data_IF_599694474422
#
_entry.id   IF_599694474422
#
_cell.length_a   1.000
_cell.length_b   1.000
_cell.length_c   1.000
_cell.angle_alpha   90.00
_cell.angle_beta   90.00
_cell.angle_gamma   90.00
#
_symmetry.space_group_name_H-M   'P 1'
#
loop_
_entity.id
_entity.type
_entity.pdbx_description
1 polymer ?
#
# COMPACT_ATOMS: atom_id res chain seq x y z
N UNK A 1 5.18 -14.22 -15.74
CA UNK A 1 4.55 -16.03 -16.01
C UNK A 1 2.63 -15.77 -15.84
N UNK A 2 2.55 -14.66 -15.19
CA UNK A 2 0.64 -15.06 -14.65
C UNK A 2 0.06 -14.82 -16.19
N UNK A 3 0.27 -13.68 -16.66
CA UNK A 3 -1.34 -13.89 -17.97
C UNK A 3 -0.79 -14.97 -19.13
N UNK A 4 0.52 -15.55 -18.74
CA UNK A 4 0.17 -16.94 -20.16
C UNK A 4 -0.27 -17.95 -19.15
N UNK A 5 -0.11 -18.46 -18.10
CA UNK A 5 -1.07 -19.00 -16.94
C UNK A 5 -2.54 -18.74 -16.96
N UNK A 6 -3.17 -17.91 -17.28
CA UNK A 6 -4.80 -17.43 -17.18
C UNK A 6 -5.10 -17.67 -18.41
N UNK A 7 -4.73 -17.51 -19.27
CA UNK A 7 -5.25 -18.07 -21.11
C UNK A 7 -4.71 -19.62 -21.11
N UNK A 8 -3.79 -20.27 -20.54
CA UNK A 8 -3.61 -21.58 -20.54
C UNK A 8 -4.68 -22.57 -19.33
N UNK A 9 -4.69 -21.65 -18.11
CA UNK A 9 -5.86 -22.83 -17.37
C UNK A 9 -7.17 -22.44 -17.83
N UNK A 10 -7.72 -21.72 -18.21
CA UNK A 10 -8.74 -21.09 -19.03
C UNK A 10 -9.53 -21.35 -20.38
N UNK A 11 -8.35 -22.64 -20.66
CA UNK A 11 -8.10 -22.69 -22.56
C UNK A 11 -8.04 -21.56 -23.34
N UNK A 12 -8.20 -20.23 -23.28
CA UNK A 12 -8.42 -19.25 -24.01
C UNK A 12 -6.95 -19.24 -24.89
N UNK A 13 -7.49 -18.93 -26.37
CA UNK A 13 -5.96 -19.07 -27.38
C UNK A 13 -5.30 -17.88 -26.94
N UNK A 14 -4.04 -18.11 -27.20
CA UNK A 14 -3.26 -16.86 -26.24
C UNK A 14 -3.11 -15.48 -27.22
N UNK A 15 -3.76 -16.08 -29.19
CA UNK A 15 -4.21 -14.72 -29.87
C UNK A 15 -5.61 -14.00 -28.91
N UNK A 16 -5.86 -14.40 -28.10
CA UNK A 16 -7.10 -13.26 -27.90
C UNK A 16 -6.57 -12.33 -27.19
N UNK A 17 -5.70 -12.40 -26.53
CA UNK A 17 -4.37 -11.44 -26.00
C UNK A 17 -4.30 -10.39 -26.55
N UNK A 18 -4.02 -10.03 -28.53
CA UNK A 18 -3.95 -9.49 -29.06
C UNK A 18 -5.16 -8.67 -29.84
N UNK A 19 -6.89 -9.03 -29.22
CA UNK A 19 -7.91 -8.45 -29.85
C UNK A 19 -7.99 -7.33 -29.26
N UNK A 20 -8.65 -6.11 -29.72
CA UNK A 20 -8.54 -5.11 -29.62
C UNK A 20 -9.65 -4.87 -28.19
N UNK A 21 -10.59 -5.97 -28.24
CA UNK A 21 -11.52 -6.32 -26.80
C UNK A 21 -10.40 -6.14 -25.76
N UNK A 22 -9.33 -6.69 -25.50
CA UNK A 22 -8.57 -7.20 -24.48
C UNK A 22 -7.83 -5.62 -24.14
N UNK A 23 -7.85 -4.94 -25.09
CA UNK A 23 -6.92 -3.62 -25.35
C UNK A 23 -7.69 -2.72 -24.57
N UNK A 24 -8.85 -2.94 -24.89
CA UNK A 24 -10.15 -1.87 -23.98
C UNK A 24 -10.24 -1.88 -23.10
N UNK A 25 -10.19 -3.32 -22.69
CA UNK A 25 -10.86 -3.68 -21.20
C UNK A 25 -9.47 -3.05 -20.39
N UNK A 26 -7.86 -3.76 -20.45
CA UNK A 26 -6.73 -2.86 -20.00
C UNK A 26 -6.80 -1.89 -19.99
N UNK A 27 -7.27 -0.42 -21.24
CA UNK A 27 -7.48 0.57 -20.79
C UNK A 27 -8.25 1.14 -20.06
N UNK A 28 -9.69 0.55 -19.81
CA UNK A 28 -10.70 0.64 -18.83
C UNK A 28 -10.46 0.36 -17.48
N UNK A 29 -9.71 -0.90 -16.89
CA UNK A 29 -8.95 -1.16 -15.94
C UNK A 29 -7.42 -0.06 -15.29
N UNK A 30 -6.60 0.47 -16.42
CA UNK A 30 -6.14 1.67 -15.83
C UNK A 30 -6.22 3.03 -15.62
N UNK A 31 -7.51 3.73 -16.24
CA UNK A 31 -8.69 4.75 -15.75
C UNK A 31 -9.26 3.97 -14.40
N UNK A 32 -9.86 3.11 -14.51
CA UNK A 32 -10.37 2.83 -12.82
C UNK A 32 -9.26 3.05 -11.75
N UNK A 33 -7.77 2.38 -11.95
CA UNK A 33 -6.58 2.30 -10.70
C UNK A 33 -6.88 3.87 -10.48
N UNK A 34 -6.27 4.42 -11.90
CA UNK A 34 -5.56 6.11 -11.71
C UNK A 34 -6.85 6.62 -10.89
N UNK A 35 -8.32 6.42 -11.31
CA UNK A 35 -9.42 7.44 -10.02
C UNK A 35 -9.47 6.78 -9.19
N UNK A 36 -9.05 5.27 -8.32
CA UNK A 36 -9.07 5.28 -7.11
C UNK A 36 -8.34 5.53 -6.71
N UNK A 37 -6.52 5.89 -7.25
CA UNK A 37 -5.04 6.62 -6.89
C UNK A 37 -5.71 7.93 -6.39
N UNK A 38 -6.10 8.48 -7.35
CA UNK A 38 -6.71 10.42 -7.54
C UNK A 38 -7.76 10.78 -5.89
N UNK A 39 -8.64 9.37 -5.81
CA UNK A 39 -9.59 9.53 -4.93
C UNK A 39 -8.47 9.45 -3.15
N UNK A 40 -7.86 8.56 -3.46
CA UNK A 40 -6.77 7.83 -2.39
C UNK A 40 -6.12 9.06 -1.84
N UNK A 41 -5.75 9.92 -2.90
CA UNK A 41 -4.68 11.23 -2.79
C UNK A 41 -5.37 12.19 -2.46
N UNK A 42 -6.76 12.65 -2.34
CA UNK A 42 -7.39 13.94 -1.74
C UNK A 42 -8.00 12.97 -0.52
N UNK A 43 -8.08 12.23 0.10
CA UNK A 43 -8.17 11.68 1.22
C UNK A 43 -6.77 11.79 2.06
N UNK A 44 -5.79 11.59 1.60
CA UNK A 44 -4.44 11.58 2.07
C UNK A 44 -4.06 13.29 2.56
N UNK A 45 -4.14 13.61 1.31
CA UNK A 45 -3.67 15.30 1.56
C UNK A 45 -4.84 16.11 2.93
N UNK A 46 -6.00 15.75 3.17
CA UNK A 46 -7.06 16.08 4.02
C UNK A 46 -5.70 15.44 5.22
N UNK A 47 -6.15 14.33 5.51
CA UNK A 47 -5.41 13.60 6.63
C UNK A 47 -3.96 14.33 7.39
N UNK A 48 -3.42 14.82 6.19
CA UNK A 48 -1.58 15.52 6.60
C UNK A 48 -1.96 16.78 6.72
N UNK A 49 -2.92 17.55 6.36
CA UNK A 49 -3.67 18.99 6.73
C UNK A 49 -4.06 19.01 8.09
N UNK A 50 -4.75 17.84 8.99
CA UNK A 50 -4.69 17.51 10.05
C UNK A 50 -3.50 17.38 10.92
N UNK A 51 -2.61 16.07 10.61
CA UNK A 51 -1.26 16.13 11.05
C UNK A 51 -0.84 17.36 11.05
N UNK A 52 -0.68 18.77 10.40
CA UNK A 52 -0.04 19.65 10.34
C UNK A 52 -0.81 20.49 11.44
N UNK A 53 -2.03 19.94 11.57
CA UNK A 53 -3.00 21.02 12.77
C UNK A 53 -2.73 20.52 14.30
N UNK A 54 -3.10 18.81 14.49
CA UNK A 54 -3.42 18.66 15.72
C UNK A 54 -2.02 17.43 16.37
N UNK A 55 -1.47 17.38 14.82
CA UNK A 55 -0.05 16.24 15.08
C UNK A 55 -1.16 15.08 14.78
N UNK A 56 -0.35 14.18 14.48
CA UNK A 56 -0.72 12.37 14.52
C UNK A 56 -0.42 11.27 15.51
N UNK A 57 -0.93 10.40 15.57
CA UNK A 57 -0.14 9.10 16.42
C UNK A 57 0.08 8.19 15.42
N UNK A 58 1.46 7.75 15.57
CA UNK A 58 1.66 6.54 14.79
C UNK A 58 1.61 5.66 15.19
N UNK A 59 1.20 4.36 14.59
CA UNK A 59 1.12 2.62 15.66
C UNK A 59 1.47 1.85 14.30
N UNK A 60 1.92 0.69 14.59
CA UNK A 60 1.93 -0.49 13.59
C UNK A 60 1.39 -1.50 14.46
N UNK A 61 1.61 -2.69 13.45
CA UNK A 61 1.54 -4.15 13.63
C UNK A 61 2.11 -4.82 12.82
N UNK A 62 2.25 -6.26 13.06
CA UNK A 62 3.35 -7.12 12.40
C UNK A 62 2.37 -8.29 12.58
N UNK A 63 2.09 -8.98 11.14
CA UNK A 63 1.53 -9.82 11.09
C UNK A 63 2.01 -11.13 10.48
N UNK A 64 2.22 -12.49 10.70
CA UNK A 64 2.96 -13.32 9.59
C UNK A 64 1.90 -14.56 9.37
N UNK A 65 1.94 -14.73 8.12
CA UNK A 65 0.95 -15.43 7.67
C UNK A 65 1.13 -17.12 7.80
N UNK A 66 0.40 -18.42 7.55
CA UNK A 66 0.89 -19.58 7.25
C UNK A 66 1.73 -20.45 6.76
N UNK A 67 1.83 -19.31 5.49
CA UNK A 67 2.97 -19.28 4.27
C UNK A 67 4.11 -18.86 4.39
N UNK A 68 4.52 -18.47 6.07
CA UNK A 68 5.78 -17.80 6.21
C UNK A 68 5.87 -16.02 5.45
N UNK A 69 4.54 -15.63 4.90
CA UNK A 69 4.65 -14.25 4.78
C UNK A 69 4.41 -12.92 5.71
N UNK A 70 5.90 -12.20 5.94
CA UNK A 70 5.59 -11.19 6.93
C UNK A 70 4.96 -9.73 6.50
N UNK A 71 4.09 -9.32 6.81
CA UNK A 71 3.46 -7.95 6.61
C UNK A 71 3.83 -6.79 7.72
N UNK A 72 4.20 -6.02 7.92
CA UNK A 72 4.33 -4.89 8.64
C UNK A 72 2.98 -3.41 7.96
N UNK A 73 2.44 -3.54 8.92
CA UNK A 73 1.21 -2.17 8.70
C UNK A 73 1.43 -0.80 9.40
N UNK A 74 1.65 0.50 8.90
CA UNK A 74 2.03 0.98 9.63
C UNK A 74 0.48 2.22 9.49
N UNK A 75 -0.01 2.87 11.25
CA UNK A 75 -0.91 3.34 10.99
C UNK A 75 -0.68 5.07 11.81
N UNK A 76 -1.73 5.64 10.27
CA UNK A 76 -1.33 7.16 11.21
C UNK A 76 -2.61 8.01 11.22
N UNK A 77 -3.34 7.82 13.04
CA UNK A 77 -4.20 8.11 13.17
C UNK A 77 -4.14 9.62 13.03
N UNK A 78 -5.53 10.11 13.28
CA UNK A 78 -5.39 11.86 13.28
C UNK A 78 -7.65 11.97 13.59
N UNK A 79 -7.90 13.04 14.20
CA UNK A 79 -9.18 13.48 13.94
C UNK A 79 -9.92 13.38 12.67
N UNK A 80 -9.34 13.78 11.53
CA UNK A 80 -10.11 13.25 10.28
C UNK A 80 -10.07 11.66 10.00
N UNK A 81 -9.54 10.89 10.86
CA UNK A 81 -9.35 9.33 10.29
C UNK A 81 -7.73 9.09 10.51
N UNK A 82 -7.63 7.65 9.71
CA UNK A 82 -6.53 6.78 9.79
C UNK A 82 -6.05 6.97 8.48
N UNK A 83 -4.97 6.98 8.02
CA UNK A 83 -4.16 6.16 7.37
C UNK A 83 -3.01 4.86 7.05
N UNK A 84 -3.38 4.25 6.30
CA UNK A 84 -3.06 3.07 6.26
C UNK A 84 -1.82 2.54 5.38
N UNK A 85 -0.64 2.14 5.32
CA UNK A 85 0.04 1.56 4.70
C UNK A 85 0.59 0.28 4.76
N UNK A 86 1.49 -0.05 4.49
CA UNK A 86 1.97 -1.69 4.74
C UNK A 86 3.27 -2.09 3.48
N UNK A 87 4.05 -2.77 4.51
CA UNK A 87 5.44 -3.06 3.99
C UNK A 87 5.70 -4.89 3.66
N UNK A 88 5.91 -5.65 2.85
CA UNK A 88 6.08 -7.02 3.09
C UNK A 88 7.68 -7.31 3.36
N UNK A 89 7.75 -8.18 4.26
CA UNK A 89 9.20 -8.11 5.24
C UNK A 89 9.17 -9.24 4.67
N UNK A 90 8.58 -10.17 3.90
CA UNK A 90 8.62 -11.93 4.09
C UNK A 90 9.89 -12.35 3.16
N UNK A 91 11.15 -11.37 2.23
CA UNK A 91 12.05 -11.99 1.96
C UNK A 91 13.16 -11.48 2.58
N UNK A 92 12.72 -10.64 3.94
CA UNK A 92 13.63 -10.02 4.63
C UNK A 92 14.55 -10.29 6.11
N UNK A 93 15.29 -10.28 6.54
CA UNK A 93 15.93 -11.02 8.12
C UNK A 93 15.21 -9.74 8.86
N UNK A 94 14.40 -10.23 9.43
CA UNK A 94 13.61 -9.24 10.84
C UNK A 94 14.38 -9.05 11.75
N UNK A 95 15.34 -8.40 12.08
CA UNK A 95 15.58 -7.72 12.99
C UNK A 95 15.45 -6.12 13.73
N UNK A 96 16.25 -6.37 14.66
CA UNK A 96 15.77 -5.13 15.30
C UNK A 96 16.25 -3.97 14.39
N UNK A 97 17.01 -4.08 13.78
CA UNK A 97 17.82 -2.94 12.99
C UNK A 97 17.06 -2.42 11.66
N UNK A 98 16.70 -3.47 11.20
CA UNK A 98 15.49 -3.47 9.97
C UNK A 98 14.34 -2.79 10.00
N UNK A 99 14.05 -3.21 11.09
CA UNK A 99 12.49 -2.87 11.84
C UNK A 99 12.49 -1.31 12.19
N UNK A 100 13.69 -0.96 12.35
CA UNK A 100 14.04 0.49 13.21
C UNK A 100 14.61 1.61 11.99
N UNK A 101 14.79 0.69 10.93
CA UNK A 101 15.36 1.86 9.62
C UNK A 101 13.95 2.06 9.06
N UNK A 102 12.80 0.89 9.12
CA UNK A 102 11.36 1.17 8.14
C UNK A 102 11.00 2.11 9.14
N UNK A 103 10.97 1.91 11.03
CA UNK A 103 9.91 2.77 11.19
C UNK A 103 10.63 4.60 11.14
N UNK A 104 12.07 4.57 11.58
CA UNK A 104 12.65 5.78 10.80
C UNK A 104 12.02 6.03 9.91
N UNK A 105 11.95 5.64 8.54
CA UNK A 105 11.56 5.90 7.13
C UNK A 105 10.31 6.46 7.15
N UNK A 106 9.31 5.81 7.79
CA UNK A 106 7.43 6.10 7.82
C UNK A 106 7.89 7.32 8.56
N UNK A 107 7.95 7.53 10.01
CA UNK A 107 8.34 8.95 10.47
C UNK A 107 8.83 9.99 9.89
N UNK A 108 9.81 9.82 9.74
CA UNK A 108 10.33 10.63 8.32
C UNK A 108 9.28 11.31 7.34
N UNK A 109 8.86 10.49 6.81
CA UNK A 109 7.77 10.74 5.99
C UNK A 109 6.61 11.71 5.91
N UNK A 110 6.24 11.11 7.23
CA UNK A 110 5.26 11.75 7.85
C UNK A 110 5.42 12.99 8.48
N UNK A 111 6.76 12.93 9.31
CA UNK A 111 7.38 14.57 9.55
C UNK A 111 7.63 14.37 11.00
N UNK A 112 8.57 13.86 11.62
CA UNK A 112 8.89 13.74 13.57
C UNK A 112 8.31 14.75 14.23
N UNK A 113 8.31 16.25 13.90
CA UNK A 113 7.30 17.30 14.65
C UNK A 113 6.22 16.48 14.63
N UNK A 114 5.22 16.06 13.44
CA UNK A 114 4.20 15.56 13.56
C UNK A 114 3.49 14.94 14.44
N UNK A 115 4.44 13.66 14.43
CA UNK A 115 3.98 12.61 15.44
C UNK A 115 4.37 12.90 16.84
N UNK A 116 2.70 12.60 17.44
CA UNK A 116 2.81 13.10 18.56
C UNK A 116 2.95 12.09 20.22
N UNK A 117 2.71 10.97 19.09
CA UNK A 117 2.70 9.56 20.07
C UNK A 117 3.17 8.57 19.08
N UNK A 118 3.83 7.67 19.67
CA UNK A 118 4.03 6.54 18.86
C UNK A 118 3.49 5.39 19.66
N UNK A 119 3.10 4.27 19.30
CA UNK A 119 2.25 3.04 19.69
C UNK A 119 3.07 1.57 19.13
#
# INVERSE_FOLDING_TARGET
MHIANFFYENGIPFNAANQGVMKSWLSQLDNLDRKAKKETDKLKEKQEKAWKQYGCSFMSDGWTDKWGRHLINFLVNCPEGTFLSSVDVSSQVQDATMLADLFEEEINAIGKDLVIQVH
#
